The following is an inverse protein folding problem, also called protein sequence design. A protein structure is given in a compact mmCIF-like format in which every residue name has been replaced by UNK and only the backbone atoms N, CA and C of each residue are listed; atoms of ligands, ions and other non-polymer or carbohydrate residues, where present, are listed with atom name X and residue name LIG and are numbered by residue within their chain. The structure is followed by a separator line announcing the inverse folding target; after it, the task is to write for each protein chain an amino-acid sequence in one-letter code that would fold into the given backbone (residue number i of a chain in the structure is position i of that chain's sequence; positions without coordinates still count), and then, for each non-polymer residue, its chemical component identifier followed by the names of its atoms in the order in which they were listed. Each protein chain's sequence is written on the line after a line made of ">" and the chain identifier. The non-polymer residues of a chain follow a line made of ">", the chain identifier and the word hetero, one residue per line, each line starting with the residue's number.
data_IF_469743862732
#
_entry.id   IF_469743862732
#
_cell.length_a   1.000
_cell.length_b   1.000
_cell.length_c   1.000
_cell.angle_alpha   90.00
_cell.angle_beta   90.00
_cell.angle_gamma   90.00
#
_symmetry.space_group_name_H-M   'P 1'
#
loop_
_entity.id
_entity.type
_entity.pdbx_description
1 polymer ?
#
# COMPACT_ATOMS: atom_id res chain seq x y z
N UNK A 1 56.44 -20.79 -9.94
CA UNK A 1 55.96 -19.52 -10.41
C UNK A 1 54.46 -18.84 -10.92
N UNK A 2 53.18 -18.74 -10.04
CA UNK A 2 52.51 -17.74 -10.67
C UNK A 2 51.15 -17.69 -9.83
N UNK A 3 51.20 -16.04 -9.48
CA UNK A 3 50.37 -15.31 -8.91
C UNK A 3 49.49 -15.11 -9.12
N UNK A 4 48.23 -15.95 -9.25
CA UNK A 4 47.13 -15.34 -9.61
C UNK A 4 46.54 -13.79 -9.02
N UNK A 5 46.29 -13.19 -9.55
CA UNK A 5 45.13 -12.04 -8.70
C UNK A 5 44.11 -11.69 -9.13
N UNK A 6 43.38 -11.35 -8.04
CA UNK A 6 41.90 -11.51 -7.60
C UNK A 6 41.51 -9.85 -7.80
N UNK A 7 41.03 -9.46 -9.13
CA UNK A 7 40.46 -8.65 -9.23
C UNK A 7 38.84 -8.16 -8.32
N UNK A 8 38.95 -7.34 -7.61
CA UNK A 8 37.42 -7.22 -7.10
C UNK A 8 36.88 -5.77 -7.80
N UNK A 9 35.61 -6.54 -8.90
CA UNK A 9 34.70 -5.44 -9.00
C UNK A 9 33.69 -4.96 -7.98
N UNK A 10 34.02 -4.11 -7.06
CA UNK A 10 33.64 -2.89 -6.21
C UNK A 10 32.20 -2.57 -7.51
N UNK A 11 30.90 -3.18 -7.22
CA UNK A 11 29.32 -3.04 -7.61
C UNK A 11 29.32 -1.36 -7.15
N UNK A 12 28.82 -0.47 -7.79
CA UNK A 12 28.36 0.56 -7.71
C UNK A 12 26.76 0.66 -7.06
N UNK A 13 25.98 -0.09 -5.67
CA UNK A 13 25.31 0.19 -4.63
C UNK A 13 24.39 1.45 -4.88
N UNK A 14 23.43 1.54 -5.63
CA UNK A 14 22.16 3.24 -5.72
C UNK A 14 22.00 3.02 -4.30
N UNK A 15 22.42 4.10 -3.14
CA UNK A 15 21.62 3.82 -2.19
C UNK A 15 20.44 4.77 -2.06
N UNK A 16 19.41 3.94 -2.12
CA UNK A 16 17.68 4.15 -2.04
C UNK A 16 18.21 5.28 -0.87
N UNK A 17 17.74 6.41 -0.40
CA UNK A 17 17.29 7.50 1.02
C UNK A 17 16.59 5.86 1.78
N UNK A 18 17.37 6.49 2.93
CA UNK A 18 17.02 5.39 4.47
C UNK A 18 15.15 5.14 4.57
N UNK A 19 14.91 6.79 4.71
CA UNK A 19 13.25 6.84 4.89
C UNK A 19 12.16 5.52 3.72
N UNK A 20 13.13 5.68 2.48
CA UNK A 20 11.93 4.68 1.76
C UNK A 20 12.16 3.36 2.00
N UNK A 21 13.33 2.89 2.68
CA UNK A 21 13.67 1.37 3.31
C UNK A 21 12.53 1.24 4.02
N UNK A 22 11.92 1.63 5.02
CA UNK A 22 10.93 1.56 6.15
C UNK A 22 9.85 1.73 5.70
N UNK A 23 9.15 2.34 4.63
CA UNK A 23 7.66 3.20 4.70
C UNK A 23 7.17 2.26 4.88
N UNK A 24 6.24 1.86 5.42
CA UNK A 24 4.94 1.03 4.92
C UNK A 24 3.77 1.99 4.52
N UNK A 25 2.94 1.21 4.07
CA UNK A 25 1.95 1.88 2.67
C UNK A 25 0.67 0.84 3.14
N UNK A 26 -0.66 1.65 3.45
CA UNK A 26 -1.60 1.03 3.20
C UNK A 26 -2.51 1.91 1.93
N UNK A 27 -3.21 1.23 1.34
CA UNK A 27 -4.02 1.34 0.13
C UNK A 27 -5.25 0.83 0.39
N UNK A 28 -6.59 1.70 0.11
CA UNK A 28 -7.80 1.25 0.48
C UNK A 28 -8.40 1.83 -0.57
N UNK A 29 -9.07 1.38 -1.37
CA UNK A 29 -10.28 1.52 -2.32
C UNK A 29 -11.61 1.38 -1.40
N UNK A 30 -12.52 2.54 -1.45
CA UNK A 30 -13.98 2.44 -1.31
C UNK A 30 -14.81 2.06 -2.15
N UNK A 31 -16.24 1.47 -1.74
CA UNK A 31 -17.44 1.34 -2.36
C UNK A 31 -17.12 2.36 -3.84
N UNK A 32 -16.97 1.74 -5.00
CA UNK A 32 -17.11 2.13 -5.81
C UNK A 32 -18.58 2.00 -6.51
N UNK A 33 -19.42 1.85 -6.26
CA UNK A 33 -21.23 2.06 -6.68
C UNK A 33 -21.12 1.15 -8.20
N UNK A 34 -20.55 2.11 -8.89
CA UNK A 34 -21.06 2.15 -10.83
C UNK A 34 -19.37 1.13 -10.95
N UNK A 35 -19.25 -0.04 -11.51
CA UNK A 35 -18.45 -0.30 -12.34
C UNK A 35 -16.90 0.29 -12.30
N UNK A 36 -17.20 1.43 -13.40
CA UNK A 36 -16.39 2.21 -13.65
C UNK A 36 -15.70 3.48 -12.62
N UNK A 37 -15.93 3.41 -11.43
CA UNK A 37 -15.70 4.11 -10.24
C UNK A 37 -14.59 2.68 -9.72
N UNK A 38 -14.95 1.84 -9.59
CA UNK A 38 -14.33 0.43 -8.56
C UNK A 38 -13.13 0.29 -9.98
N UNK A 39 -13.26 -0.15 -11.12
CA UNK A 39 -11.94 0.28 -12.36
C UNK A 39 -10.74 1.35 -11.74
N UNK A 40 -11.71 2.43 -11.64
CA UNK A 40 -10.80 3.46 -11.91
C UNK A 40 -9.87 4.08 -10.07
N UNK A 41 -10.80 3.73 -9.29
CA UNK A 41 -9.87 3.58 -7.93
C UNK A 41 -8.86 2.57 -7.70
N UNK A 42 -9.26 1.42 -8.41
CA UNK A 42 -8.13 0.22 -8.66
C UNK A 42 -7.06 0.76 -9.54
N UNK A 43 -7.19 1.54 -10.58
CA UNK A 43 -6.33 2.17 -11.59
C UNK A 43 -5.30 2.85 -10.58
N UNK A 44 -5.70 3.86 -10.36
CA UNK A 44 -5.39 4.69 -9.36
C UNK A 44 -4.27 4.59 -7.80
N UNK A 45 -4.88 3.94 -6.98
CA UNK A 45 -4.11 2.77 -6.28
C UNK A 45 -2.72 1.96 -6.49
N UNK A 46 -3.27 1.07 -7.85
CA UNK A 46 -1.97 0.28 -8.34
C UNK A 46 -0.93 1.25 -8.91
N UNK A 47 -1.56 2.17 -9.57
CA UNK A 47 -0.48 3.35 -9.87
C UNK A 47 0.32 3.83 -8.53
N UNK A 48 0.02 4.12 -7.74
CA UNK A 48 0.31 4.67 -6.56
C UNK A 48 1.30 3.16 -6.21
N UNK A 49 1.14 2.06 -5.89
CA UNK A 49 1.89 1.22 -5.67
C UNK A 49 3.30 0.60 -6.55
N UNK A 50 2.73 1.08 -7.71
CA UNK A 50 3.79 0.77 -8.77
C UNK A 50 4.91 1.72 -8.57
N UNK A 51 4.58 3.15 -8.44
CA UNK A 51 5.69 4.17 -8.53
C UNK A 51 6.54 4.01 -7.25
N UNK A 52 5.20 4.04 -5.96
CA UNK A 52 6.05 3.69 -4.62
C UNK A 52 7.32 2.53 -4.49
N UNK A 53 6.99 1.32 -5.49
CA UNK A 53 7.75 0.30 -5.69
C UNK A 53 8.98 0.37 -6.68
N UNK A 54 8.97 0.87 -7.46
CA UNK A 54 9.62 1.16 -8.75
C UNK A 54 10.60 2.29 -8.65
N UNK A 55 9.90 3.31 -8.08
CA UNK A 55 10.52 4.73 -8.52
C UNK A 55 11.15 5.32 -6.99
N UNK A 56 10.06 4.47 -5.66
CA UNK A 56 10.45 5.06 -4.90
C UNK A 56 11.44 3.96 -3.63
N UNK A 57 11.48 3.02 -4.41
CA UNK A 57 12.15 1.81 -3.63
C UNK A 57 11.09 1.18 -2.53
N UNK A 58 10.39 1.47 -2.26
CA UNK A 58 9.48 0.52 -1.34
C UNK A 58 9.16 -0.28 -1.76
N UNK A 59 9.65 -1.51 -0.58
CA UNK A 59 9.65 -2.95 -0.72
C UNK A 59 8.11 -3.30 -0.84
N UNK A 60 7.97 -4.00 -1.95
CA UNK A 60 6.45 -4.42 -1.99
C UNK A 60 5.79 -5.52 -1.03
N UNK A 61 6.25 -6.11 -0.44
CA UNK A 61 5.87 -6.38 1.03
C UNK A 61 5.11 -5.82 2.18
N UNK A 62 5.65 -4.29 1.99
CA UNK A 62 5.47 -3.24 2.82
C UNK A 62 4.04 -2.45 2.25
N UNK A 63 3.45 -2.83 1.30
CA UNK A 63 2.53 -2.08 0.57
C UNK A 63 1.25 -3.31 0.81
N UNK A 64 0.29 -2.81 1.76
CA UNK A 64 -0.95 -3.73 1.64
C UNK A 64 -2.23 -3.02 1.02
N UNK A 65 -3.26 -3.74 0.60
CA UNK A 65 -4.26 -3.41 -0.41
C UNK A 65 -5.17 -3.79 -0.12
N UNK A 66 -6.48 -3.42 0.02
CA UNK A 66 -7.47 -3.11 0.26
C UNK A 66 -8.47 -2.81 -0.68
N UNK A 67 -9.12 -3.95 -1.34
CA UNK A 67 -9.98 -3.06 -2.39
C UNK A 67 -11.09 -3.83 -2.05
N UNK A 68 -12.63 -2.85 -2.79
CA UNK A 68 -14.12 -3.42 -3.00
C UNK A 68 -14.25 -4.61 -2.74
N UNK A 69 -13.53 -5.25 -4.16
CA UNK A 69 -13.57 -6.96 -4.51
C UNK A 69 -12.09 -7.06 -4.79
N UNK A 70 -11.91 -8.37 -4.19
CA UNK A 70 -10.25 -9.21 -3.98
C UNK A 70 -10.13 -9.75 -5.64
N UNK A 71 -11.25 -10.28 -5.86
CA UNK A 71 -11.19 -10.94 -7.59
C UNK A 71 -10.58 -10.01 -8.33
N UNK A 72 -10.88 -8.64 -8.18
CA UNK A 72 -10.23 -7.85 -9.19
C UNK A 72 -8.94 -8.12 -9.90
N UNK A 73 -8.02 -7.95 -8.81
CA UNK A 73 -6.58 -8.29 -9.03
C UNK A 73 -6.17 -9.24 -7.73
N UNK A 74 -6.02 -10.57 -7.91
CA UNK A 74 -5.80 -11.09 -6.48
C UNK A 74 -4.22 -10.89 -6.37
N UNK A 75 -3.67 -10.44 -7.08
CA UNK A 75 -2.11 -10.45 -7.16
C UNK A 75 -2.10 -8.88 -6.67
N UNK A 76 -2.41 -7.88 -6.45
CA UNK A 76 -2.35 -6.92 -5.91
C UNK A 76 -3.02 -6.52 -4.44
N UNK A 77 -4.36 -6.93 -5.01
CA UNK A 77 -5.23 -6.65 -3.61
C UNK A 77 -5.51 -8.12 -2.49
N UNK A 78 -4.97 -7.69 -1.41
CA UNK A 78 -4.65 -8.60 -0.42
C UNK A 78 -5.68 -8.94 0.56
N UNK A 79 -6.65 -8.15 0.72
CA UNK A 79 -8.45 -8.62 0.90
C UNK A 79 -9.42 -7.09 0.78
N UNK A 80 -10.12 -7.66 0.93
CA UNK A 80 -11.83 -6.87 1.23
C UNK A 80 -11.50 -5.51 2.09
N UNK A 81 -11.95 -4.25 1.08
CA UNK A 81 -11.71 -3.33 2.20
C UNK A 81 -13.05 -2.69 3.41
N UNK A 82 -12.97 -4.07 4.11
CA UNK A 82 -14.18 -3.91 5.58
C UNK A 82 -13.33 -3.41 6.68
N UNK A 83 -13.93 -2.68 7.38
CA UNK A 83 -13.70 -1.86 8.71
C UNK A 83 -12.65 -2.98 9.49
N UNK A 84 -12.81 -4.36 9.39
CA UNK A 84 -12.70 -5.38 10.10
C UNK A 84 -11.12 -5.73 9.02
N UNK A 85 -11.22 -5.99 8.35
CA UNK A 85 -9.89 -6.31 7.75
C UNK A 85 -8.51 -5.32 7.31
N UNK A 86 -9.24 -3.99 7.55
CA UNK A 86 -8.36 -2.56 7.36
C UNK A 86 -7.82 -2.71 9.08
N UNK A 87 -8.58 -2.96 9.85
CA UNK A 87 -8.65 -2.79 11.65
C UNK A 87 -7.20 -4.04 12.27
N UNK A 88 -7.83 -5.16 11.57
CA UNK A 88 -6.60 -5.88 11.43
C UNK A 88 -5.23 -5.60 11.08
N UNK A 89 -4.51 -5.13 9.91
CA UNK A 89 -4.00 -4.70 9.12
C UNK A 89 -3.43 -3.40 9.92
N UNK A 90 -3.84 -2.54 10.24
CA UNK A 90 -3.26 -1.55 11.18
C UNK A 90 -2.88 -2.35 12.60
N UNK A 91 -4.15 -3.33 13.39
CA UNK A 91 -3.15 -4.17 14.30
C UNK A 91 -1.76 -4.70 14.12
N UNK A 92 -2.10 -5.67 13.01
CA UNK A 92 -0.84 -6.41 13.05
C UNK A 92 0.58 -5.11 12.26
N UNK A 93 0.43 -4.16 11.63
CA UNK A 93 1.35 -2.88 11.35
C UNK A 93 2.07 -2.60 12.87
N UNK A 94 1.02 -2.00 13.81
CA UNK A 94 1.44 -1.63 14.90
C UNK A 94 2.76 -2.53 15.76
N UNK A 95 2.67 -4.09 15.49
CA UNK A 95 3.30 -5.17 15.85
C UNK A 95 4.90 -4.76 15.38
N UNK A 96 5.09 -4.44 14.09
CA UNK A 96 6.05 -3.92 13.25
C UNK A 96 6.99 -2.93 13.13
N UNK A 97 5.96 -2.29 13.32
CA UNK A 97 6.40 -0.67 13.22
C UNK A 97 8.00 -0.42 13.90
N UNK A 98 9.18 0.35 13.97
CA UNK A 98 9.84 1.00 14.40
C UNK A 98 9.01 2.24 14.67
N UNK A 99 9.62 3.43 15.87
CA UNK A 99 9.07 4.88 16.77
C UNK A 99 9.45 5.47 14.90
N UNK A 100 10.42 5.14 13.99
CA UNK A 100 10.49 6.30 12.85
C UNK A 100 10.20 5.88 11.62
N UNK A 101 9.05 4.61 11.67
CA UNK A 101 8.72 3.80 10.78
C UNK A 101 7.80 5.39 10.02
N UNK A 102 7.94 5.22 8.62
CA UNK A 102 6.61 5.95 8.12
C UNK A 102 5.57 5.33 7.63
N UNK A 103 4.54 5.60 8.22
CA UNK A 103 3.57 5.09 7.67
C UNK A 103 2.29 6.19 6.62
N UNK A 104 1.73 5.58 5.42
CA UNK A 104 1.25 6.17 4.21
C UNK A 104 0.28 5.66 4.44
N UNK A 105 -0.88 6.21 4.42
CA UNK A 105 -2.34 5.82 3.93
C UNK A 105 -2.70 6.70 2.67
N UNK A 106 -3.67 5.34 1.83
CA UNK A 106 -3.95 6.40 0.21
C UNK A 106 -5.02 5.53 0.42
N UNK A 107 -6.46 6.77 0.50
CA UNK A 107 -7.97 6.01 0.16
C UNK A 107 -8.56 6.62 -0.89
N UNK A 108 -8.71 6.02 -1.33
CA UNK A 108 -9.54 6.15 -3.38
C UNK A 108 -11.12 5.53 -3.18
N UNK A 109 -12.19 6.49 -3.31
CA UNK A 109 -13.33 6.10 -2.74
C UNK A 109 -14.40 7.47 -2.99
N UNK A 110 -15.77 7.01 -2.58
CA UNK A 110 -17.00 8.05 -2.25
C UNK A 110 -16.65 8.26 -0.86
N UNK A 111 -16.85 9.41 -1.11
CA UNK A 111 -17.37 9.81 1.16
C UNK A 111 -19.16 10.50 0.40
N UNK A 112 -19.43 9.94 1.89
CA UNK A 112 -20.82 11.13 1.93
C UNK A 112 -20.83 11.67 2.89
N UNK A 113 -21.27 13.03 3.33
CA UNK A 113 -21.58 13.83 4.39
C UNK A 113 -23.23 13.58 5.25
N UNK A 114 -23.60 13.64 6.22
CA UNK A 114 -24.95 13.61 6.85
C UNK A 114 -24.45 13.82 8.28
N UNK A 115 -25.60 14.89 8.46
CA UNK A 115 -25.88 15.14 9.79
C UNK A 115 -24.42 15.59 10.42
N UNK A 116 -23.74 16.23 9.91
CA UNK A 116 -22.08 16.77 10.21
C UNK A 116 -21.27 16.27 9.94
N UNK A 117 -21.49 15.01 9.95
CA UNK A 117 -20.40 13.88 9.69
C UNK A 117 -20.10 13.48 8.44
N UNK A 118 -18.93 13.85 7.81
CA UNK A 118 -18.36 12.89 7.01
C UNK A 118 -17.69 11.39 6.87
N UNK A 119 -18.03 10.69 6.17
CA UNK A 119 -17.55 9.37 5.97
C UNK A 119 -17.04 8.92 4.74
N UNK A 120 -16.21 7.85 4.45
CA UNK A 120 -15.77 6.97 3.50
C UNK A 120 -16.35 6.27 2.91
N UNK A 121 -16.86 5.71 2.28
CA UNK A 121 -17.77 4.53 1.82
C UNK A 121 -16.73 3.42 1.45
N UNK A 122 -17.07 2.23 2.60
CA UNK A 122 -16.55 0.69 2.95
C UNK A 122 -17.20 -0.14 2.40
N UNK A 123 -17.16 -1.26 2.03
CA UNK A 123 -18.00 -2.47 2.49
C UNK A 123 -18.30 -2.89 3.43
N UNK A 124 -19.52 -2.65 4.17
CA UNK A 124 -20.10 -3.04 5.39
C UNK A 124 -19.71 -1.61 6.49
N UNK A 125 -19.81 -1.41 7.47
CA UNK A 125 -19.77 -0.45 8.89
C UNK A 125 -18.91 0.37 8.34
N UNK A 126 -18.98 1.58 8.88
CA UNK A 126 -17.78 2.84 8.46
C UNK A 126 -16.48 2.21 9.31
N UNK A 127 -15.75 2.73 9.07
CA UNK A 127 -14.53 3.15 10.04
C UNK A 127 -14.40 3.26 11.30
N UNK A 128 -15.52 4.38 11.35
CA UNK A 128 -15.91 5.21 12.69
C UNK A 128 -17.27 5.12 13.36
#
# INVERSE_FOLDING_TARGET
>A
MVRTAASLVAGLAVSAPVAAQNTHIVLISGLGGDPEYTTTFHGWLSRFADAASERYGVDRSRIQYFGEDPDLDPTAISARSTAENIGQAFVALKETLAPEDPVVVVMAGHGTFRDGIARFNIPGPDLT
#
